data_IF_071931508135
#
_entry.id   IF_071931508135
#
_cell.length_a   1.000
_cell.length_b   1.000
_cell.length_c   1.000
_cell.angle_alpha   90.00
_cell.angle_beta   90.00
_cell.angle_gamma   90.00
#
_symmetry.space_group_name_H-M   'P 1'
#
loop_
_entity.id
_entity.type
_entity.pdbx_description
1 polymer ?
#
# COMPACT_ATOMS: atom_id res chain seq x y z
N UNK A 1 5.49 61.38 -8.69
CA UNK A 1 4.73 59.59 -9.80
C UNK A 1 6.12 58.45 -9.37
N UNK A 2 6.98 59.39 -9.83
CA UNK A 2 8.09 58.24 -10.18
C UNK A 2 8.62 57.15 -9.00
N UNK A 3 8.57 57.78 -7.82
CA UNK A 3 9.18 57.30 -6.52
C UNK A 3 7.87 56.11 -6.13
N UNK A 4 6.31 56.82 -6.64
CA UNK A 4 5.24 56.03 -5.83
C UNK A 4 5.01 54.13 -6.77
N UNK A 5 5.61 54.27 -7.95
CA UNK A 5 6.05 53.63 -8.98
C UNK A 5 7.14 52.52 -8.30
N UNK A 6 8.56 53.10 -7.36
CA UNK A 6 9.52 52.53 -6.80
C UNK A 6 9.19 51.75 -5.60
N UNK A 7 8.32 52.93 -4.86
CA UNK A 7 7.63 52.08 -3.67
C UNK A 7 7.13 50.55 -3.89
N UNK A 8 6.35 50.79 -5.18
CA UNK A 8 5.34 49.46 -5.02
C UNK A 8 6.32 48.37 -5.72
N UNK A 9 7.41 48.56 -6.82
CA UNK A 9 8.14 47.93 -7.13
C UNK A 9 8.54 46.81 -6.26
N UNK A 10 9.30 47.84 -4.95
CA UNK A 10 9.68 47.38 -3.79
C UNK A 10 8.52 46.28 -2.89
N UNK A 11 7.72 46.46 -2.76
CA UNK A 11 6.45 45.90 -2.22
C UNK A 11 6.37 44.50 -2.55
N UNK A 12 6.21 44.35 -4.15
CA UNK A 12 6.05 43.36 -4.78
C UNK A 12 7.39 42.40 -4.36
N UNK A 13 8.33 43.21 -4.84
CA UNK A 13 9.80 42.04 -4.93
C UNK A 13 9.98 41.30 -2.79
N UNK A 14 9.68 42.25 -2.51
CA UNK A 14 9.44 42.10 -0.74
C UNK A 14 8.70 40.86 -0.53
N UNK A 15 7.25 40.98 -1.37
CA UNK A 15 5.98 39.68 -0.86
C UNK A 15 6.75 38.46 -1.41
N UNK A 16 7.23 38.44 -2.69
CA UNK A 16 7.61 37.60 -3.70
C UNK A 16 9.19 36.74 -2.49
N UNK A 17 9.98 37.86 -2.31
CA UNK A 17 10.97 37.20 -1.32
C UNK A 17 10.65 35.97 -0.13
N UNK A 18 9.39 37.06 0.58
CA UNK A 18 8.62 36.13 1.60
C UNK A 18 8.36 35.05 1.28
N UNK A 19 7.37 35.26 0.36
CA UNK A 19 7.05 34.15 -0.12
C UNK A 19 7.83 32.32 -0.61
N UNK A 20 8.39 33.03 -1.55
CA UNK A 20 9.76 32.50 -1.87
C UNK A 20 10.22 31.47 -0.91
N UNK A 21 10.45 32.34 0.17
CA UNK A 21 11.46 31.96 1.71
C UNK A 21 10.29 31.09 2.35
N UNK A 22 8.96 31.61 2.18
CA UNK A 22 8.56 30.39 2.90
C UNK A 22 7.77 29.15 2.56
N UNK A 23 7.78 29.07 1.33
CA UNK A 23 8.18 27.87 0.76
C UNK A 23 9.08 26.95 0.60
N UNK A 24 9.96 27.52 0.14
CA UNK A 24 11.42 27.07 0.73
C UNK A 24 11.59 26.58 2.18
N UNK A 25 11.07 27.40 2.88
CA UNK A 25 11.29 26.46 4.07
C UNK A 25 10.26 25.78 4.55
N UNK A 26 9.16 25.55 4.13
CA UNK A 26 8.34 24.04 3.95
C UNK A 26 8.86 22.79 3.41
N UNK A 27 10.28 22.97 2.91
CA UNK A 27 10.81 22.00 2.55
C UNK A 27 11.92 21.40 3.21
N UNK A 28 12.42 22.16 4.06
CA UNK A 28 14.16 21.75 4.63
C UNK A 28 12.86 21.25 5.96
N UNK A 29 12.63 19.30 5.67
CA UNK A 29 12.58 18.66 7.02
C UNK A 29 14.21 18.42 7.26
N UNK A 30 14.31 18.49 8.57
CA UNK A 30 15.93 18.02 8.54
C UNK A 30 16.44 16.87 8.65
N UNK A 31 17.23 16.35 7.50
CA UNK A 31 17.31 14.90 6.97
C UNK A 31 17.54 14.32 8.21
N UNK A 32 17.17 13.35 8.62
CA UNK A 32 17.78 12.15 9.88
C UNK A 32 19.23 12.31 9.46
N UNK A 33 20.12 12.16 10.36
CA UNK A 33 21.81 11.93 10.22
C UNK A 33 21.50 10.46 9.89
N UNK A 34 22.14 10.56 8.89
CA UNK A 34 22.40 9.34 7.92
C UNK A 34 23.52 8.68 8.82
N UNK A 35 24.48 9.04 8.96
CA UNK A 35 26.05 8.82 8.89
C UNK A 35 26.28 7.49 9.56
N UNK A 36 25.28 6.19 9.70
CA UNK A 36 25.67 5.41 10.20
C UNK A 36 24.72 4.29 9.34
N UNK A 37 23.87 4.64 8.34
CA UNK A 37 23.40 3.53 7.95
C UNK A 37 24.01 3.39 6.38
N UNK A 38 25.16 2.49 6.12
CA UNK A 38 25.78 1.67 4.83
C UNK A 38 24.25 1.31 4.51
N UNK A 39 23.90 1.71 3.12
CA UNK A 39 22.93 0.76 1.95
C UNK A 39 21.84 2.02 2.32
N UNK A 40 21.86 2.28 0.79
CA UNK A 40 20.12 2.00 -0.45
C UNK A 40 19.01 2.63 0.51
N UNK A 41 18.62 4.11 -0.86
CA UNK A 41 17.10 4.11 -1.24
C UNK A 41 16.43 5.28 -0.40
N UNK A 42 16.37 6.48 -0.51
CA UNK A 42 15.29 7.05 -0.32
C UNK A 42 13.39 6.41 0.37
N UNK A 43 13.44 6.95 1.56
CA UNK A 43 11.97 6.82 1.86
C UNK A 43 11.01 7.97 1.32
N UNK A 44 9.87 7.44 1.64
CA UNK A 44 8.81 8.79 1.54
C UNK A 44 8.00 9.27 0.18
N UNK A 45 7.89 9.00 -0.84
CA UNK A 45 6.90 9.05 -1.35
C UNK A 45 5.55 8.13 -2.05
N UNK A 46 6.48 7.13 -2.27
CA UNK A 46 5.59 5.76 -2.59
C UNK A 46 5.01 5.01 -1.47
N UNK A 47 5.28 4.88 -0.35
CA UNK A 47 4.71 4.71 0.54
C UNK A 47 3.31 5.26 1.09
N UNK A 48 3.02 6.68 0.86
CA UNK A 48 1.55 7.07 1.53
C UNK A 48 0.56 6.87 0.50
N UNK A 49 1.09 6.71 -1.08
CA UNK A 49 -0.12 6.45 -2.43
C UNK A 49 -0.37 4.59 -2.01
N UNK A 50 0.38 4.24 -1.88
CA UNK A 50 0.60 2.73 -1.74
C UNK A 50 -0.45 2.47 -0.77
N UNK A 51 -0.61 2.88 0.30
CA UNK A 51 -1.38 2.60 1.36
C UNK A 51 -2.68 3.08 0.67
N UNK A 52 -3.16 4.30 0.49
CA UNK A 52 -4.29 4.90 0.51
C UNK A 52 -4.81 3.25 -0.80
N UNK A 53 -4.33 3.69 -1.62
CA UNK A 53 -5.04 2.43 -3.18
C UNK A 53 -5.26 1.00 -2.36
N UNK A 54 -4.21 0.22 -1.20
CA UNK A 54 -4.71 -0.83 -0.29
C UNK A 54 -6.07 -0.84 0.35
N UNK A 55 -6.14 0.21 0.98
CA UNK A 55 -7.25 0.76 1.77
C UNK A 55 -8.46 0.94 1.04
N UNK A 56 -8.29 1.58 -0.19
CA UNK A 56 -9.41 1.58 -1.42
C UNK A 56 -9.87 0.81 -2.09
N UNK A 57 -9.10 -0.18 -2.43
CA UNK A 57 -9.42 -1.19 -2.95
C UNK A 57 -9.66 -2.64 -2.10
N UNK A 58 -9.31 -2.87 -0.71
CA UNK A 58 -10.09 -3.34 0.32
C UNK A 58 -12.20 -3.56 -0.14
N UNK A 59 -11.85 -4.98 -0.71
CA UNK A 59 -13.44 -5.56 -0.17
C UNK A 59 -13.87 -5.11 0.87
N UNK A 60 -15.13 -4.41 0.86
CA UNK A 60 -15.46 -4.93 2.24
C UNK A 60 -16.22 -6.05 2.79
N UNK A 61 -16.50 -7.05 2.09
CA UNK A 61 -16.60 -7.91 2.31
C UNK A 61 -15.65 -9.17 3.16
N UNK A 62 -14.66 -8.80 3.67
CA UNK A 62 -13.64 -9.51 4.26
C UNK A 62 -14.36 -10.91 5.02
N UNK A 63 -15.47 -10.86 6.26
CA UNK A 63 -15.64 -11.12 7.14
C UNK A 63 -16.97 -11.83 6.71
N UNK A 64 -17.91 -11.40 5.97
CA UNK A 64 -19.45 -12.04 5.96
C UNK A 64 -19.77 -12.87 4.56
N UNK A 65 -18.71 -13.38 3.72
CA UNK A 65 -19.13 -14.54 3.22
C UNK A 65 -19.75 -15.17 3.54
N UNK A 66 -20.92 -16.11 3.00
CA UNK A 66 -21.51 -17.04 3.93
C UNK A 66 -20.95 -18.18 3.71
N UNK A 67 -20.15 -19.15 4.14
CA UNK A 67 -20.21 -20.74 4.28
C UNK A 67 -20.65 -21.15 2.62
N UNK A 68 -20.77 -20.76 1.13
CA UNK A 68 -21.22 -21.53 0.44
C UNK A 68 -21.00 -22.30 -0.67
N UNK A 69 -20.13 -23.37 0.42
CA UNK A 69 -20.13 -24.39 0.17
C UNK A 69 -20.97 -25.50 0.23
N UNK A 70 -21.87 -25.87 -1.19
CA UNK A 70 -23.07 -26.84 -0.95
C UNK A 70 -22.35 -27.95 -1.01
N UNK A 71 -20.81 -28.90 -0.69
CA UNK A 71 -20.31 -29.92 -0.40
C UNK A 71 -19.97 -29.59 1.52
N UNK A 72 -20.27 -28.46 2.22
CA UNK A 72 -19.92 -29.15 3.90
C UNK A 72 -19.91 -30.68 4.11
N UNK A 73 -18.63 -30.83 4.70
CA UNK A 73 -18.03 -32.29 4.48
C UNK A 73 -19.39 -33.40 4.73
N UNK A 74 -19.40 -33.41 3.82
CA UNK A 74 -20.61 -34.82 3.62
C UNK A 74 -18.76 -36.40 3.37
N UNK A 75 -18.72 -36.32 4.84
CA UNK A 75 -17.85 -37.15 4.47
C UNK A 75 -18.71 -38.69 3.50
N UNK A 76 -17.45 -38.97 2.29
CA UNK A 76 -17.73 -39.29 1.21
C UNK A 76 -19.15 -40.03 1.62
N UNK A 77 -20.13 -39.93 0.61
CA UNK A 77 -22.08 -40.64 1.09
C UNK A 77 -21.20 -42.39 0.86
N UNK A 78 -20.89 -42.82 0.08
CA UNK A 78 -20.14 -44.22 0.39
C UNK A 78 -18.89 -44.90 1.25
N UNK A 79 -19.16 -43.93 2.50
CA UNK A 79 -18.24 -43.90 3.16
C UNK A 79 -16.17 -44.75 2.92
N UNK A 80 -15.41 -45.33 3.37
CA UNK A 80 -14.35 -45.75 2.76
C UNK A 80 -14.82 -47.48 2.27
N UNK A 81 -15.69 -47.74 2.00
CA UNK A 81 -15.83 -49.10 1.70
C UNK A 81 -16.37 -49.53 0.18
N UNK A 82 -16.44 -47.99 -0.48
CA UNK A 82 -16.93 -48.06 -1.56
C UNK A 82 -15.81 -48.14 -2.95
N UNK A 83 -14.96 -48.79 -2.46
CA UNK A 83 -13.77 -49.25 -3.80
C UNK A 83 -14.19 -50.91 -4.30
N UNK A 84 -14.72 -50.40 -5.55
CA UNK A 84 -15.25 -51.74 -5.97
C UNK A 84 -14.21 -52.46 -6.24
N UNK A 85 -13.02 -52.03 -6.34
CA UNK A 85 -11.24 -52.50 -6.60
C UNK A 85 -10.68 -53.48 -5.70
N UNK A 86 -11.05 -53.31 -4.06
CA UNK A 86 -10.22 -53.57 -3.03
C UNK A 86 -10.26 -54.91 -3.86
N UNK A 87 -11.24 -56.03 -4.11
CA UNK A 87 -10.85 -56.98 -4.46
C UNK A 87 -10.15 -57.99 -5.53
N UNK A 88 -10.28 -56.74 -5.98
CA UNK A 88 -9.79 -57.11 -7.94
C UNK A 88 -8.28 -56.57 -8.05
N UNK A 89 -7.62 -55.79 -7.48
CA UNK A 89 -6.23 -55.28 -7.40
C UNK A 89 -5.67 -55.75 -5.84
N UNK A 90 -4.66 -57.01 -6.89
CA UNK A 90 -3.84 -57.43 -5.69
C UNK A 90 -2.33 -56.86 -5.91
N UNK A 91 -1.57 -56.37 -5.69
CA UNK A 91 0.09 -55.69 -6.05
C UNK A 91 0.56 -56.76 -6.53
N UNK A 92 1.71 -56.91 -7.27
CA UNK A 92 1.92 -58.00 -7.68
C UNK A 92 3.34 -57.69 -7.42
N UNK A 93 3.74 -57.09 -6.31
CA UNK A 93 5.03 -56.46 -6.01
C UNK A 93 5.29 -57.02 -3.92
N UNK A 94 4.08 -57.12 -3.73
CA UNK A 94 4.16 -57.71 -2.80
C UNK A 94 4.31 -59.13 -2.39
#
# INVERSE_FOLDING_TARGET
MKNAYIAIAIVIVAALAVGIWYFRSREAEPLPDTSNIAGEAAPSAQEELGGALYEATQNPVQEKLPETNPFKAQANPFGAEVNPFQDVYKNPFE
#
